data_IF_843895600740
#
_entry.id   IF_843895600740
#
_cell.length_a   1.000
_cell.length_b   1.000
_cell.length_c   1.000
_cell.angle_alpha   90.00
_cell.angle_beta   90.00
_cell.angle_gamma   90.00
#
_symmetry.space_group_name_H-M   'P 1'
#
loop_
_entity.id
_entity.type
_entity.pdbx_description
1 polymer ?
2 water ?
#
# COMPACT_ATOMS: atom_id res chain seq x y z
N UNK A 1 -0.86 -5.99 -26.31
CA UNK A 1 -0.46 -4.87 -27.14
C UNK A 1 1.02 -4.57 -27.01
N UNK A 2 1.46 -3.41 -27.54
CA UNK A 2 2.87 -3.00 -27.52
C UNK A 2 3.33 -2.60 -26.11
N UNK A 3 4.12 -3.46 -25.49
CA UNK A 3 4.47 -3.27 -24.08
C UNK A 3 5.77 -2.48 -23.86
N UNK A 4 5.86 -1.85 -22.69
CA UNK A 4 7.11 -1.22 -22.27
C UNK A 4 8.11 -2.33 -21.97
N UNK A 5 9.38 -2.07 -22.20
CA UNK A 5 10.40 -3.09 -21.96
C UNK A 5 10.86 -3.14 -20.50
N UNK A 6 10.72 -2.02 -19.80
CA UNK A 6 11.04 -2.00 -18.36
C UNK A 6 10.02 -1.18 -17.60
N UNK A 7 9.93 -1.43 -16.30
CA UNK A 7 9.05 -0.66 -15.43
C UNK A 7 9.57 0.78 -15.33
N UNK A 8 10.90 0.95 -15.30
CA UNK A 8 11.49 2.28 -15.31
C UNK A 8 11.03 3.10 -16.51
N UNK A 9 11.03 2.49 -17.70
CA UNK A 9 10.58 3.18 -18.91
C UNK A 9 9.11 3.59 -18.82
N UNK A 10 8.29 2.69 -18.30
CA UNK A 10 6.87 2.93 -18.15
C UNK A 10 6.60 4.15 -17.25
N UNK A 11 7.24 4.17 -16.09
CA UNK A 11 7.09 5.30 -15.19
C UNK A 11 7.66 6.57 -15.79
N UNK A 12 8.78 6.45 -16.50
CA UNK A 12 9.44 7.62 -17.05
C UNK A 12 8.55 8.30 -18.07
N UNK A 13 7.79 7.50 -18.83
CA UNK A 13 6.86 8.03 -19.82
C UNK A 13 5.80 8.89 -19.14
N UNK A 14 5.52 8.60 -17.87
CA UNK A 14 4.54 9.34 -17.10
C UNK A 14 5.20 10.40 -16.22
N UNK A 15 6.51 10.57 -16.38
CA UNK A 15 7.26 11.55 -15.59
C UNK A 15 7.46 11.10 -14.16
N UNK A 16 7.48 9.78 -13.97
CA UNK A 16 7.58 9.18 -12.63
C UNK A 16 8.81 8.30 -12.53
N UNK A 17 9.23 8.02 -11.29
CA UNK A 17 10.36 7.11 -11.07
C UNK A 17 10.14 6.35 -9.77
N UNK A 18 10.76 5.18 -9.67
CA UNK A 18 10.69 4.39 -8.45
C UNK A 18 11.58 4.96 -7.36
N UNK A 19 11.08 4.93 -6.13
CA UNK A 19 11.92 5.06 -4.96
C UNK A 19 11.82 3.73 -4.21
N UNK A 20 12.85 2.90 -4.35
CA UNK A 20 12.82 1.56 -3.78
C UNK A 20 12.87 1.56 -2.26
N UNK A 21 12.13 0.65 -1.66
CA UNK A 21 12.24 0.40 -0.22
C UNK A 21 12.75 -1.02 -0.05
N UNK A 22 13.33 -1.34 1.12
CA UNK A 22 13.98 -2.65 1.27
C UNK A 22 13.05 -3.85 1.01
N UNK A 23 13.64 -4.96 0.59
CA UNK A 23 12.90 -6.16 0.30
C UNK A 23 12.56 -6.98 1.53
N UNK A 24 11.79 -6.40 2.43
CA UNK A 24 11.27 -7.16 3.57
C UNK A 24 9.77 -6.95 3.70
N UNK A 25 9.18 -7.51 4.75
CA UNK A 25 7.75 -7.48 4.91
C UNK A 25 7.17 -6.14 5.32
N UNK A 26 8.04 -5.15 5.52
CA UNK A 26 7.59 -3.81 5.92
C UNK A 26 7.39 -2.91 4.73
N UNK A 27 7.61 -3.46 3.53
CA UNK A 27 7.65 -2.64 2.32
C UNK A 27 6.40 -1.79 2.07
N UNK A 28 5.20 -2.32 2.29
CA UNK A 28 4.00 -1.53 2.01
C UNK A 28 3.93 -0.29 2.89
N UNK A 29 4.21 -0.45 4.18
CA UNK A 29 4.11 0.67 5.09
C UNK A 29 5.24 1.68 4.88
N UNK A 30 6.41 1.20 4.49
CA UNK A 30 7.50 2.08 4.10
C UNK A 30 7.14 2.87 2.84
N UNK A 31 6.56 2.20 1.85
CA UNK A 31 6.19 2.86 0.61
C UNK A 31 5.08 3.89 0.86
N UNK A 32 4.06 3.50 1.63
CA UNK A 32 2.98 4.42 1.94
C UNK A 32 3.47 5.58 2.79
N UNK A 33 4.33 5.30 3.78
CA UNK A 33 4.94 6.36 4.56
C UNK A 33 5.73 7.33 3.71
N UNK A 34 6.55 6.80 2.81
CA UNK A 34 7.30 7.66 1.89
C UNK A 34 6.38 8.59 1.11
N UNK A 35 5.25 8.05 0.64
CA UNK A 35 4.29 8.85 -0.11
C UNK A 35 3.65 9.91 0.77
N UNK A 36 3.23 9.50 1.96
CA UNK A 36 2.53 10.41 2.86
C UNK A 36 3.42 11.52 3.39
N UNK A 37 4.65 11.16 3.77
CA UNK A 37 5.49 12.04 4.58
C UNK A 37 6.85 12.37 3.97
N UNK A 38 7.16 11.74 2.83
CA UNK A 38 8.43 11.99 2.17
C UNK A 38 9.59 11.13 2.68
N UNK A 39 9.29 10.22 3.61
CA UNK A 39 10.29 9.27 4.13
C UNK A 39 9.57 8.07 4.73
N UNK A 40 10.30 6.98 4.97
CA UNK A 40 9.69 5.73 5.40
C UNK A 40 9.97 5.40 6.86
N UNK A 41 10.46 6.37 7.62
CA UNK A 41 10.92 6.10 8.96
C UNK A 41 9.80 5.81 9.96
N UNK A 42 8.56 6.15 9.60
CA UNK A 42 7.43 5.90 10.50
C UNK A 42 6.64 4.64 10.13
N UNK A 43 7.28 3.73 9.41
CA UNK A 43 6.58 2.54 8.91
C UNK A 43 5.98 1.68 10.02
N UNK A 44 6.63 1.61 11.18
CA UNK A 44 6.07 0.85 12.30
C UNK A 44 4.78 1.50 12.80
N UNK A 45 4.79 2.82 12.91
CA UNK A 45 3.59 3.56 13.31
C UNK A 45 2.44 3.37 12.32
N UNK A 46 2.76 3.41 11.03
CA UNK A 46 1.72 3.23 10.02
C UNK A 46 1.14 1.83 10.06
N UNK A 47 1.98 0.84 10.34
CA UNK A 47 1.49 -0.53 10.49
C UNK A 47 0.52 -0.61 11.69
N UNK A 48 0.94 -0.05 12.83
CA UNK A 48 0.10 -0.11 14.02
C UNK A 48 -1.20 0.66 13.84
N UNK A 49 -1.13 1.86 13.26
CA UNK A 49 -2.33 2.66 13.06
C UNK A 49 -3.29 2.00 12.06
N UNK A 50 -2.73 1.30 11.08
CA UNK A 50 -3.53 0.62 10.09
C UNK A 50 -4.28 -0.56 10.69
N UNK A 51 -3.58 -1.35 11.51
CA UNK A 51 -4.21 -2.45 12.23
C UNK A 51 -5.29 -1.90 13.17
N UNK A 52 -5.00 -0.81 13.86
CA UNK A 52 -5.97 -0.21 14.79
C UNK A 52 -7.25 0.15 14.06
N UNK A 53 -7.09 0.69 12.85
CA UNK A 53 -8.24 1.10 12.06
C UNK A 53 -9.05 -0.11 11.63
N UNK A 54 -8.36 -1.16 11.20
CA UNK A 54 -9.00 -2.40 10.78
C UNK A 54 -9.82 -3.02 11.91
N UNK A 55 -9.29 -2.97 13.12
CA UNK A 55 -10.01 -3.47 14.29
C UNK A 55 -11.22 -2.62 14.63
N UNK A 56 -11.06 -1.31 14.57
CA UNK A 56 -12.14 -0.37 14.85
C UNK A 56 -13.27 -0.57 13.84
N UNK A 57 -12.89 -0.89 12.61
CA UNK A 57 -13.84 -1.09 11.53
C UNK A 57 -13.92 -2.56 11.12
N UNK A 58 -13.91 -3.45 12.10
CA UNK A 58 -13.87 -4.89 11.85
C UNK A 58 -14.90 -5.40 10.83
N UNK A 59 -16.13 -4.91 10.93
CA UNK A 59 -17.20 -5.38 10.05
C UNK A 59 -16.85 -5.08 8.59
N UNK A 60 -16.12 -3.98 8.38
CA UNK A 60 -15.69 -3.63 7.03
C UNK A 60 -14.53 -4.50 6.54
N UNK A 61 -13.74 -5.05 7.45
CA UNK A 61 -12.51 -5.72 7.04
C UNK A 61 -12.50 -7.24 7.12
N UNK A 62 -13.35 -7.80 7.97
CA UNK A 62 -13.52 -9.25 7.98
C UNK A 62 -13.78 -9.85 6.57
N UNK A 63 -14.59 -9.18 5.73
CA UNK A 63 -14.77 -9.70 4.37
C UNK A 63 -13.51 -9.92 3.54
N UNK A 64 -12.43 -9.20 3.87
CA UNK A 64 -11.16 -9.33 3.15
C UNK A 64 -10.38 -10.57 3.55
N UNK A 65 -10.66 -11.10 4.74
CA UNK A 65 -9.84 -12.18 5.27
C UNK A 65 -10.13 -13.50 4.57
N UNK A 66 -9.06 -14.21 4.20
CA UNK A 66 -9.21 -15.52 3.56
C UNK A 66 -9.86 -16.48 4.53
N UNK A 67 -10.93 -17.11 4.07
CA UNK A 67 -11.83 -17.90 4.91
C UNK A 67 -11.15 -18.91 5.83
N UNK A 68 -11.83 -19.25 6.91
CA UNK A 68 -11.33 -20.15 7.94
C UNK A 68 -10.15 -19.58 8.72
N UNK A 69 -9.67 -18.39 8.33
CA UNK A 69 -8.70 -17.68 9.15
C UNK A 69 -9.43 -16.65 10.00
N UNK A 70 -9.32 -16.77 11.33
CA UNK A 70 -10.02 -15.84 12.22
C UNK A 70 -9.54 -14.42 12.01
N UNK A 71 -10.44 -13.46 12.08
CA UNK A 71 -10.08 -12.06 11.95
C UNK A 71 -8.98 -11.68 12.94
N UNK A 72 -9.08 -12.21 14.15
CA UNK A 72 -8.09 -11.94 15.18
C UNK A 72 -6.70 -12.40 14.77
N UNK A 73 -6.63 -13.57 14.12
CA UNK A 73 -5.35 -14.10 13.68
C UNK A 73 -4.77 -13.23 12.58
N UNK A 74 -5.63 -12.80 11.66
CA UNK A 74 -5.18 -11.96 10.57
C UNK A 74 -4.57 -10.66 11.06
N UNK A 75 -5.29 -9.96 11.94
CA UNK A 75 -4.81 -8.66 12.40
C UNK A 75 -3.65 -8.81 13.39
N UNK A 76 -3.65 -9.88 14.18
CA UNK A 76 -2.51 -10.13 15.06
C UNK A 76 -1.23 -10.36 14.28
N UNK A 77 -1.34 -11.11 13.19
CA UNK A 77 -0.21 -11.36 12.30
C UNK A 77 0.27 -10.06 11.69
N UNK A 78 -0.68 -9.27 11.18
CA UNK A 78 -0.37 -8.00 10.53
C UNK A 78 0.29 -6.99 11.49
N UNK A 79 -0.02 -7.09 12.77
CA UNK A 79 0.56 -6.19 13.76
C UNK A 79 2.04 -6.39 13.96
N UNK A 80 2.53 -7.58 13.65
CA UNK A 80 3.95 -7.89 13.82
C UNK A 80 4.80 -7.22 12.76
N UNK A 81 5.83 -6.46 13.19
CA UNK A 81 6.76 -5.92 12.21
C UNK A 81 7.31 -7.05 11.33
N UNK A 82 7.43 -6.79 10.04
CA UNK A 82 7.94 -7.79 9.11
C UNK A 82 6.88 -8.65 8.42
N UNK A 83 5.63 -8.53 8.85
CA UNK A 83 4.55 -9.30 8.23
C UNK A 83 4.11 -8.61 6.95
N UNK A 84 4.20 -9.33 5.83
CA UNK A 84 3.80 -8.74 4.55
C UNK A 84 2.34 -8.34 4.58
N UNK A 85 2.05 -7.15 4.07
CA UNK A 85 0.70 -6.62 4.04
C UNK A 85 0.12 -6.69 2.63
N UNK A 86 -1.20 -6.78 2.55
CA UNK A 86 -1.87 -6.92 1.27
C UNK A 86 -2.85 -5.78 1.00
N UNK A 87 -3.75 -6.01 0.06
CA UNK A 87 -4.70 -4.98 -0.37
C UNK A 87 -5.59 -4.44 0.74
N UNK A 88 -5.93 -5.29 1.70
CA UNK A 88 -6.80 -4.83 2.78
C UNK A 88 -6.12 -3.76 3.62
N UNK A 89 -4.80 -3.89 3.79
CA UNK A 89 -4.01 -2.87 4.48
C UNK A 89 -4.00 -1.54 3.71
N UNK A 90 -3.95 -1.62 2.38
CA UNK A 90 -3.99 -0.40 1.59
C UNK A 90 -5.35 0.28 1.77
N UNK A 91 -6.42 -0.51 1.71
CA UNK A 91 -7.76 0.03 1.90
C UNK A 91 -7.87 0.70 3.27
N UNK A 92 -7.40 0.00 4.31
CA UNK A 92 -7.44 0.55 5.66
C UNK A 92 -6.66 1.85 5.81
N UNK A 93 -5.44 1.88 5.29
CA UNK A 93 -4.61 3.08 5.34
C UNK A 93 -5.28 4.23 4.59
N UNK A 94 -5.80 3.94 3.40
CA UNK A 94 -6.45 4.95 2.58
C UNK A 94 -7.70 5.52 3.27
N UNK A 95 -8.48 4.66 3.91
CA UNK A 95 -9.68 5.11 4.60
C UNK A 95 -9.32 5.88 5.86
N UNK A 96 -8.30 5.39 6.58
CA UNK A 96 -7.86 6.03 7.81
C UNK A 96 -7.39 7.46 7.53
N UNK A 97 -6.67 7.62 6.44
CA UNK A 97 -6.12 8.90 6.05
C UNK A 97 -6.99 9.69 5.09
N UNK A 98 -8.14 9.11 4.74
CA UNK A 98 -9.11 9.75 3.84
C UNK A 98 -8.49 10.22 2.53
N UNK A 99 -7.76 9.32 1.89
CA UNK A 99 -7.08 9.64 0.64
C UNK A 99 -7.18 8.47 -0.32
N UNK A 100 -6.58 8.61 -1.50
CA UNK A 100 -6.54 7.52 -2.47
C UNK A 100 -5.14 7.00 -2.67
N UNK A 101 -5.05 5.72 -3.04
CA UNK A 101 -3.78 5.12 -3.38
C UNK A 101 -3.83 4.59 -4.80
N UNK A 102 -2.96 5.12 -5.64
CA UNK A 102 -2.85 4.68 -7.01
C UNK A 102 -1.72 3.65 -7.06
N UNK A 103 -1.98 2.51 -7.70
CA UNK A 103 -0.99 1.43 -7.75
C UNK A 103 -0.52 1.19 -9.18
N UNK A 104 0.78 1.32 -9.37
CA UNK A 104 1.42 1.09 -10.67
C UNK A 104 1.94 -0.34 -10.75
N UNK A 105 1.86 -0.93 -11.95
CA UNK A 105 2.40 -2.26 -12.17
C UNK A 105 2.86 -2.35 -13.61
N UNK A 106 4.00 -3.01 -13.83
CA UNK A 106 4.58 -3.12 -15.16
C UNK A 106 3.60 -3.79 -16.12
N UNK A 107 3.27 -3.09 -17.20
CA UNK A 107 2.40 -3.62 -18.25
C UNK A 107 1.08 -4.19 -17.73
N UNK A 108 0.55 -3.57 -16.68
CA UNK A 108 -0.76 -3.92 -16.15
C UNK A 108 -1.57 -2.62 -16.00
N UNK A 109 -2.91 -2.73 -16.00
CA UNK A 109 -3.71 -1.52 -15.82
C UNK A 109 -3.39 -0.82 -14.50
N UNK A 110 -3.35 0.51 -14.55
CA UNK A 110 -3.19 1.32 -13.36
C UNK A 110 -4.39 1.08 -12.46
N UNK A 111 -4.17 0.84 -11.17
CA UNK A 111 -5.26 0.62 -10.22
C UNK A 111 -5.43 1.81 -9.29
N UNK A 112 -6.63 1.95 -8.74
CA UNK A 112 -6.90 3.01 -7.79
C UNK A 112 -7.74 2.50 -6.65
N UNK A 113 -7.17 2.58 -5.44
CA UNK A 113 -7.91 2.28 -4.22
C UNK A 113 -8.34 3.60 -3.60
N UNK A 114 -9.66 3.79 -3.54
CA UNK A 114 -10.21 5.04 -3.06
C UNK A 114 -10.62 4.92 -1.59
N UNK A 115 -10.07 5.81 -0.78
CA UNK A 115 -10.32 5.77 0.65
C UNK A 115 -11.57 6.52 1.06
N UNK A 116 -12.09 7.37 0.17
CA UNK A 116 -13.32 8.11 0.48
C UNK A 116 -14.38 7.99 -0.60
N UNK A 117 -15.53 8.59 -0.35
CA UNK A 117 -16.59 8.71 -1.34
C UNK A 117 -16.47 10.04 -2.06
N UNK A 118 -15.50 10.85 -1.62
CA UNK A 118 -15.36 12.22 -2.14
C UNK A 118 -14.82 12.27 -3.57
N UNK A 119 -14.71 13.48 -4.09
CA UNK A 119 -14.31 13.69 -5.48
C UNK A 119 -12.88 14.21 -5.64
N UNK A 120 -12.44 15.04 -4.68
CA UNK A 120 -11.10 15.61 -4.75
C UNK A 120 -10.33 15.41 -3.46
N UNK A 121 -9.51 14.36 -3.41
CA UNK A 121 -8.71 14.07 -2.23
C UNK A 121 -7.25 13.86 -2.59
N UNK A 122 -6.40 13.80 -1.57
CA UNK A 122 -4.97 13.54 -1.76
C UNK A 122 -4.71 12.16 -2.37
N UNK A 123 -3.73 12.06 -3.26
CA UNK A 123 -3.49 10.81 -3.97
C UNK A 123 -2.04 10.33 -3.87
N UNK A 124 -1.86 9.13 -3.33
CA UNK A 124 -0.55 8.54 -3.13
C UNK A 124 -0.27 7.47 -4.17
N UNK A 125 0.98 7.37 -4.60
CA UNK A 125 1.35 6.45 -5.66
C UNK A 125 2.35 5.41 -5.21
N UNK A 126 2.01 4.14 -5.37
CA UNK A 126 2.96 3.08 -5.08
C UNK A 126 3.06 2.14 -6.27
N UNK A 127 4.04 1.25 -6.22
CA UNK A 127 4.28 0.31 -7.31
C UNK A 127 4.29 -1.09 -6.75
N UNK A 128 3.52 -1.97 -7.38
CA UNK A 128 3.50 -3.36 -7.02
C UNK A 128 4.38 -4.14 -7.95
N UNK A 129 5.10 -5.08 -7.37
CA UNK A 129 6.10 -5.84 -8.07
C UNK A 129 6.10 -7.25 -7.52
N UNK A 130 7.15 -7.97 -7.85
CA UNK A 130 7.29 -9.39 -7.66
C UNK A 130 6.96 -9.75 -6.22
N UNK A 131 6.36 -10.92 -6.03
CA UNK A 131 5.98 -11.38 -4.72
C UNK A 131 4.95 -10.48 -4.08
N UNK A 132 5.25 -10.00 -2.90
CA UNK A 132 4.36 -9.08 -2.20
C UNK A 132 5.11 -7.78 -1.95
N UNK A 133 5.91 -7.36 -2.91
CA UNK A 133 6.74 -6.17 -2.73
C UNK A 133 6.16 -4.88 -3.34
N UNK A 134 6.20 -3.83 -2.54
CA UNK A 134 5.76 -2.50 -2.96
C UNK A 134 6.89 -1.50 -2.84
N UNK A 135 6.97 -0.59 -3.80
CA UNK A 135 7.88 0.55 -3.75
C UNK A 135 7.07 1.85 -3.84
N UNK A 136 7.76 2.96 -3.58
CA UNK A 136 7.17 4.30 -3.70
C UNK A 136 7.37 4.81 -5.12
N UNK A 137 6.41 5.56 -5.64
CA UNK A 137 6.51 6.14 -6.98
C UNK A 137 6.46 7.66 -6.88
N UNK A 138 7.54 8.32 -7.29
CA UNK A 138 7.62 9.77 -7.12
C UNK A 138 7.78 10.49 -8.44
N UNK A 139 7.58 11.81 -8.41
CA UNK A 139 7.75 12.63 -9.60
C UNK A 139 9.23 12.71 -9.96
N UNK A 140 9.54 12.80 -11.25
CA UNK A 140 10.92 12.93 -11.67
C UNK A 140 11.48 14.32 -11.38
N UNK A 141 10.89 15.35 -11.98
CA UNK A 141 11.32 16.73 -11.73
C UNK A 141 10.44 17.40 -10.70
#
# INVERSE_FOLDING_TARGET
GPEFVSFANQLQALGLKLREVPGDGNCLFRALGDQLEGHSRNHLKHRQETVDYMIKQREDFEPFVEDDIPFEKHVASLAKPGTFAGNDAIVAFARNHQLNVVIHQLNAPLWQIRGTEKSSVRELHIAYRYGEHYDSVRRINDNSEAPAHLQTDFQMLHQD
#
